data_IF_361039019180
#
_entry.id   IF_361039019180
#
_cell.length_a   1.000
_cell.length_b   1.000
_cell.length_c   1.000
_cell.angle_alpha   90.00
_cell.angle_beta   90.00
_cell.angle_gamma   90.00
#
_symmetry.space_group_name_H-M   'P 1'
#
loop_
_entity.id
_entity.type
_entity.pdbx_description
1 polymer ?
#
# COMPACT_ATOMS: atom_id res chain seq x y z
N UNK A 1 11.33 1.41 11.16
CA UNK A 1 9.97 1.27 11.60
C UNK A 1 9.84 2.31 12.43
N UNK A 2 10.52 2.37 13.94
CA UNK A 2 9.84 3.40 14.66
C UNK A 2 10.23 5.06 14.10
N UNK A 3 10.80 5.08 13.29
CA UNK A 3 11.51 6.72 12.82
C UNK A 3 10.46 7.12 11.83
N UNK A 4 9.78 6.24 10.92
CA UNK A 4 8.68 6.35 10.26
C UNK A 4 7.49 6.76 10.75
N UNK A 5 7.35 5.85 11.80
CA UNK A 5 5.95 5.98 12.60
C UNK A 5 5.93 7.14 13.23
N UNK A 6 6.73 7.67 14.01
CA UNK A 6 7.22 8.96 14.78
C UNK A 6 6.82 10.32 13.74
N UNK A 7 7.71 10.01 12.52
CA UNK A 7 7.19 11.23 11.94
C UNK A 7 5.99 11.30 11.04
N UNK A 8 5.48 10.07 10.79
CA UNK A 8 3.93 10.19 10.46
C UNK A 8 3.07 10.33 11.25
N UNK A 9 2.77 10.51 12.47
CA UNK A 9 2.08 10.87 13.63
C UNK A 9 2.38 12.30 13.78
N UNK A 10 3.53 12.86 13.73
CA UNK A 10 3.93 13.90 13.33
C UNK A 10 3.18 14.90 12.53
N UNK A 11 3.11 14.13 11.16
CA UNK A 11 2.84 14.88 9.81
C UNK A 11 1.47 14.55 9.82
N UNK A 12 1.23 13.76 10.49
CA UNK A 12 -0.63 13.43 10.24
C UNK A 12 -1.37 14.66 11.06
N UNK A 13 -0.86 15.65 11.99
CA UNK A 13 -1.49 16.72 12.73
C UNK A 13 -1.75 17.95 11.87
N UNK A 14 -1.15 18.03 10.36
CA UNK A 14 -0.97 18.79 9.09
C UNK A 14 -1.45 18.36 8.38
N UNK A 15 -2.58 17.12 7.86
CA UNK A 15 -2.70 16.84 7.32
C UNK A 15 -4.22 17.32 7.02
N UNK A 16 -4.73 16.93 6.01
CA UNK A 16 -6.39 16.83 5.45
C UNK A 16 -7.01 15.59 5.70
N UNK A 17 -8.23 15.86 6.21
CA UNK A 17 -9.26 14.95 5.67
C UNK A 17 -9.30 14.40 4.39
N UNK A 18 -10.11 13.52 4.01
CA UNK A 18 -10.13 13.02 2.28
C UNK A 18 -8.80 12.88 1.23
N UNK A 19 -8.21 13.05 1.89
CA UNK A 19 -7.08 12.81 0.74
C UNK A 19 -6.95 10.78 0.42
N UNK A 20 -5.71 10.66 -0.52
CA UNK A 20 -5.08 9.66 -0.81
C UNK A 20 -3.98 9.64 -0.28
N UNK A 21 -4.14 8.31 0.32
CA UNK A 21 -3.09 7.61 0.87
C UNK A 21 -2.05 6.49 0.16
N UNK A 22 -0.49 6.62 0.42
CA UNK A 22 -0.57 5.13 -0.16
C UNK A 22 0.23 4.70 0.86
N UNK A 23 -0.16 2.98 1.11
CA UNK A 23 0.43 2.39 2.23
C UNK A 23 1.26 1.04 2.02
N UNK A 24 2.18 1.18 1.61
CA UNK A 24 3.45 -0.09 0.93
C UNK A 24 4.82 0.33 1.41
N UNK A 25 5.70 -0.29 1.24
CA UNK A 25 6.45 -0.83 1.84
C UNK A 25 7.97 0.07 1.28
N UNK A 26 9.34 -0.33 1.29
CA UNK A 26 11.07 0.55 0.93
C UNK A 26 10.66 1.16 -0.05
N UNK A 27 10.06 0.99 -1.38
CA UNK A 27 10.20 1.40 -2.32
C UNK A 27 9.00 2.76 -2.55
N UNK A 28 8.37 2.31 -1.84
CA UNK A 28 7.07 3.28 -1.80
C UNK A 28 7.65 4.86 -1.33
N UNK A 29 8.08 4.22 -0.16
CA UNK A 29 8.72 5.22 0.77
C UNK A 29 9.54 6.67 -0.23
N UNK A 30 9.86 6.37 -1.10
CA UNK A 30 10.74 7.35 -1.40
C UNK A 30 9.95 7.91 -2.83
N UNK A 31 8.76 7.69 -3.18
CA UNK A 31 7.71 8.60 -4.06
C UNK A 31 7.45 10.12 -3.76
N UNK A 32 8.32 11.04 -4.30
CA UNK A 32 7.60 12.47 -4.16
C UNK A 32 6.40 12.99 -3.84
N UNK A 33 5.22 12.35 -3.47
CA UNK A 33 3.95 12.52 -3.63
C UNK A 33 3.70 14.37 -4.05
N UNK A 34 4.27 15.15 -2.83
CA UNK A 34 3.93 16.55 -3.18
C UNK A 34 4.79 17.56 -4.56
N UNK A 35 5.43 16.49 -4.95
CA UNK A 35 6.08 17.03 -6.27
C UNK A 35 5.69 16.57 -7.27
N UNK A 36 5.08 15.23 -7.33
CA UNK A 36 3.97 14.90 -8.30
C UNK A 36 2.69 15.92 -8.56
N UNK A 37 2.10 16.29 -7.34
CA UNK A 37 0.95 16.82 -6.69
C UNK A 37 1.17 18.11 -7.42
N UNK A 38 2.02 18.73 -7.09
CA UNK A 38 2.09 20.27 -7.61
C UNK A 38 2.49 20.91 -9.01
N UNK A 39 3.27 19.43 -9.51
CA UNK A 39 4.07 19.35 -11.00
C UNK A 39 2.83 18.87 -11.74
N UNK A 40 1.51 18.54 -11.68
CA UNK A 40 0.61 17.75 -12.48
C UNK A 40 -0.69 18.10 -12.45
N UNK A 41 -0.40 19.47 -11.31
CA UNK A 41 -1.70 20.22 -11.22
C UNK A 41 -3.01 18.95 -10.53
N UNK A 42 -2.33 18.10 -9.69
CA UNK A 42 -3.52 17.39 -8.69
C UNK A 42 -3.87 17.73 -7.73
N UNK A 43 -5.03 17.93 -7.74
CA UNK A 43 -6.42 18.35 -6.90
C UNK A 43 -6.43 17.88 -5.57
N UNK A 44 -6.28 16.59 -5.74
CA UNK A 44 -6.73 15.85 -4.37
C UNK A 44 -5.13 15.92 -3.12
N UNK A 45 -5.08 15.94 -2.07
CA UNK A 45 -3.85 15.70 -1.16
C UNK A 45 -3.56 14.39 -1.02
N UNK A 46 -2.22 13.98 -1.38
CA UNK A 46 -1.98 12.77 -1.42
C UNK A 46 -0.99 12.60 -0.31
N UNK A 47 -0.70 11.55 0.04
CA UNK A 47 -0.22 11.26 1.65
C UNK A 47 0.56 10.14 1.55
N UNK A 48 1.90 9.67 1.85
CA UNK A 48 2.73 8.68 1.70
C UNK A 48 2.91 8.11 3.26
N UNK A 49 2.09 6.83 3.44
CA UNK A 49 2.63 6.32 4.85
C UNK A 49 3.18 4.84 4.47
N UNK A 50 4.28 4.56 3.55
CA UNK A 50 5.13 3.59 3.58
C UNK A 50 6.18 3.42 4.58
N UNK A 51 6.30 2.20 4.76
CA UNK A 51 6.93 1.81 5.77
C UNK A 51 7.78 0.59 5.55
N UNK A 52 9.05 0.87 5.87
CA UNK A 52 10.52 -0.34 5.28
C UNK A 52 9.98 -1.80 6.26
N UNK A 53 9.72 -2.69 5.73
CA UNK A 53 9.25 -4.09 6.52
C UNK A 53 8.18 -4.06 6.34
N UNK A 54 6.86 -3.22 5.74
CA UNK A 54 5.70 -3.86 6.10
C UNK A 54 5.51 -4.93 5.60
N UNK A 55 4.07 -5.55 6.20
CA UNK A 55 3.78 -7.03 6.10
C UNK A 55 2.33 -7.31 6.61
N UNK A 56 1.85 -8.36 6.11
CA UNK A 56 0.78 -8.41 6.28
C UNK A 56 0.36 -8.72 8.03
N UNK A 57 1.83 -9.26 8.85
CA UNK A 57 1.96 -9.21 9.94
C UNK A 57 1.92 -7.90 10.96
N UNK A 58 2.33 -6.85 10.33
CA UNK A 58 2.26 -5.74 11.39
C UNK A 58 1.56 -4.56 10.43
N UNK A 59 0.61 -4.80 9.72
CA UNK A 59 0.13 -3.80 8.97
C UNK A 59 -1.25 -3.37 9.49
N UNK A 60 -1.81 -3.97 10.59
CA UNK A 60 -3.01 -3.31 10.83
C UNK A 60 -2.94 -2.61 12.05
N UNK A 61 -2.02 -2.89 12.30
CA UNK A 61 -1.37 -2.05 13.66
C UNK A 61 -0.82 -0.70 12.90
N UNK A 62 -0.06 -0.69 12.04
CA UNK A 62 0.17 0.55 11.51
C UNK A 62 -0.71 1.42 10.60
N UNK A 63 -1.61 0.38 10.25
CA UNK A 63 -2.72 1.60 9.80
C UNK A 63 -3.61 2.07 10.29
N UNK A 64 -4.07 1.66 11.78
CA UNK A 64 -4.48 2.24 13.03
C UNK A 64 -3.45 3.52 13.43
N UNK A 65 -2.91 3.18 13.37
CA UNK A 65 -1.77 4.60 14.27
C UNK A 65 -1.54 5.51 13.11
N UNK A 66 -1.05 5.49 11.56
CA UNK A 66 -0.81 6.52 10.69
C UNK A 66 -1.46 6.66 9.52
N UNK A 67 -2.60 5.77 9.22
CA UNK A 67 -3.41 6.22 7.89
C UNK A 67 -4.76 6.39 8.74
N UNK A 68 -5.27 5.44 9.65
CA UNK A 68 -6.63 6.12 9.97
C UNK A 68 -6.78 7.11 10.45
N UNK A 69 -5.85 7.85 11.20
CA UNK A 69 -6.37 9.04 11.66
C UNK A 69 -6.54 10.24 10.60
N UNK A 70 -5.66 10.13 9.00
CA UNK A 70 -6.23 10.22 8.25
C UNK A 70 -7.30 10.69 7.53
N UNK A 71 -8.29 9.92 7.74
CA UNK A 71 -9.03 9.81 7.37
C UNK A 71 -9.80 9.93 6.14
N UNK A 72 -9.07 8.83 5.04
CA UNK A 72 -8.76 8.91 3.76
C UNK A 72 -9.99 8.69 2.65
N UNK A 73 -10.09 8.91 1.94
CA UNK A 73 -10.86 8.53 0.75
C UNK A 73 -10.67 7.73 -0.01
N UNK A 74 -9.18 7.65 -0.62
CA UNK A 74 -8.91 6.43 -1.60
C UNK A 74 -7.29 6.05 -0.30
N UNK A 75 -7.26 4.39 -0.82
CA UNK A 75 -6.03 4.18 -0.10
C UNK A 75 -5.35 2.97 -0.69
N UNK A 76 -4.11 3.52 -1.28
CA UNK A 76 -3.55 2.38 -2.54
C UNK A 76 -2.58 1.16 -1.13
N UNK A 77 -3.13 -0.12 -1.37
CA UNK A 77 -2.13 -0.68 -0.32
C UNK A 77 -1.16 -1.30 -2.01
N UNK A 78 0.25 -1.16 -1.19
CA UNK A 78 1.00 -2.14 -1.84
C UNK A 78 1.75 -3.31 -0.68
N UNK A 79 1.45 -4.37 -0.76
CA UNK A 79 1.68 -5.30 0.54
C UNK A 79 2.01 -6.62 -0.21
N UNK A 80 3.17 -7.22 0.07
CA UNK A 80 3.26 -8.54 -0.16
C UNK A 80 4.72 -8.46 -0.06
N UNK A 81 5.82 -7.87 -0.52
CA UNK A 81 6.50 -7.87 -0.58
C UNK A 81 7.75 -8.55 0.52
N UNK A 82 7.14 -8.33 1.64
CA UNK A 82 7.57 -9.04 2.86
C UNK A 82 7.10 -10.47 2.98
N UNK A 83 6.26 -10.60 2.36
CA UNK A 83 5.46 -11.74 2.60
C UNK A 83 5.24 -13.24 1.54
N UNK A 84 6.50 -12.95 0.87
CA UNK A 84 7.14 -13.69 0.11
C UNK A 84 7.32 -15.36 0.37
N UNK A 85 7.98 -15.55 1.65
CA UNK A 85 8.05 -16.64 2.10
C UNK A 85 6.74 -17.49 2.99
N UNK A 86 5.90 -16.30 3.19
CA UNK A 86 4.46 -16.88 3.74
C UNK A 86 3.97 -17.62 2.35
N UNK A 87 3.64 -16.46 1.51
CA UNK A 87 3.07 -17.06 0.33
C UNK A 87 3.36 -18.12 -0.29
N UNK A 88 4.35 -18.34 -0.02
CA UNK A 88 5.43 -19.93 -0.77
C UNK A 88 5.39 -21.04 -0.13
N UNK A 89 5.46 -20.92 1.12
CA UNK A 89 4.69 -21.96 2.41
C UNK A 89 3.65 -22.25 2.27
N UNK A 90 2.79 -21.31 2.65
CA UNK A 90 1.23 -21.00 3.18
C UNK A 90 0.71 -20.21 2.11
N UNK A 91 0.51 -20.57 0.76
CA UNK A 91 -0.48 -19.61 0.07
C UNK A 91 -2.06 -19.39 0.29
N UNK A 92 -2.91 -20.08 0.99
CA UNK A 92 -3.93 -20.00 1.84
C UNK A 92 -3.92 -19.28 2.95
N UNK A 93 -3.20 -19.11 3.91
CA UNK A 93 -2.65 -18.04 4.78
C UNK A 93 -2.24 -16.75 4.65
N UNK A 94 -1.42 -16.36 3.24
CA UNK A 94 -1.36 -15.18 3.00
C UNK A 94 -2.37 -14.58 2.06
N UNK A 95 -3.38 -15.42 1.81
CA UNK A 95 -4.88 -14.52 0.96
C UNK A 95 -5.61 -14.14 2.54
N UNK A 96 -5.99 -15.58 3.00
CA UNK A 96 -6.64 -15.25 4.36
C UNK A 96 -6.19 -13.73 5.32
N UNK A 97 -4.83 -13.61 5.36
CA UNK A 97 -4.20 -12.57 6.06
C UNK A 97 -4.57 -11.14 5.28
N UNK A 98 -4.60 -11.33 4.13
CA UNK A 98 -4.81 -10.29 3.18
C UNK A 98 -6.33 -9.49 3.16
N UNK A 99 -7.37 -10.53 3.26
CA UNK A 99 -8.60 -10.76 2.75
C UNK A 99 -8.97 -9.97 4.36
N UNK A 100 -8.38 -10.55 5.71
CA UNK A 100 -8.30 -9.80 7.04
C UNK A 100 -8.14 -8.21 7.12
N UNK A 101 -6.96 -7.63 6.52
CA UNK A 101 -6.58 -6.20 6.59
C UNK A 101 -7.69 -5.56 6.20
N UNK A 102 -8.13 -6.20 4.67
CA UNK A 102 -9.19 -5.44 3.06
C UNK A 102 -10.70 -5.21 4.64
N UNK A 103 -10.54 -6.03 5.32
CA UNK A 103 -11.86 -6.06 5.99
C UNK A 103 -11.71 -5.01 7.06
N UNK A 104 -10.83 -5.10 7.96
CA UNK A 104 -10.20 -4.05 8.73
C UNK A 104 -10.15 -2.56 8.53
N UNK A 105 -9.61 -2.57 7.36
CA UNK A 105 -9.43 -1.46 6.97
C UNK A 105 -10.77 -0.19 6.56
N UNK A 106 -11.77 -1.60 5.92
CA UNK A 106 -13.33 -1.49 5.81
C UNK A 106 -14.05 -0.85 7.11
N UNK A 107 -13.91 -1.68 8.46
CA UNK A 107 -14.58 -1.68 9.47
C UNK A 107 -14.17 -0.24 9.92
N UNK A 108 -12.91 0.51 9.80
CA UNK A 108 -12.16 1.62 10.74
C UNK A 108 -12.66 2.84 9.62
N UNK A 109 -12.70 2.42 8.48
CA UNK A 109 -12.44 3.21 7.35
C UNK A 109 -14.06 3.21 6.26
N UNK A 110 -15.08 3.94 6.90
CA UNK A 110 -16.35 2.84 6.19
C UNK A 110 -16.52 3.10 5.04
N UNK A 111 -16.14 4.34 4.54
CA UNK A 111 -16.16 5.12 3.14
C UNK A 111 -15.10 4.94 2.51
N UNK A 112 -14.01 4.41 2.28
CA UNK A 112 -12.48 4.53 1.76
C UNK A 112 -12.81 3.72 0.25
N UNK A 113 -12.15 4.22 -0.81
CA UNK A 113 -12.01 3.29 -2.07
C UNK A 113 -10.48 2.23 -1.66
N UNK A 114 -10.33 0.90 -1.98
CA UNK A 114 -9.60 0.66 -1.73
C UNK A 114 -8.85 0.39 -2.76
N UNK A 115 -7.10 0.15 -3.18
CA UNK A 115 -7.08 -0.19 -4.50
C UNK A 115 -5.76 -1.44 -4.26
N UNK A 116 -5.84 -2.03 -4.78
CA UNK A 116 -4.20 -3.39 -4.38
C UNK A 116 -3.20 -2.61 -5.81
N UNK A 117 -2.16 -2.61 -4.98
CA UNK A 117 -0.86 -2.74 -6.20
C UNK A 117 -0.11 -4.07 -5.88
N UNK A 118 0.38 -4.39 -7.75
CA UNK A 118 1.01 -5.51 -7.47
C UNK A 118 1.92 -5.66 -7.62
N UNK A 119 3.09 -6.32 -6.90
CA UNK A 119 4.34 -6.49 -6.82
C UNK A 119 5.13 -6.03 -8.26
N UNK A 120 5.96 -5.32 -8.17
CA UNK A 120 6.99 -5.38 -9.32
C UNK A 120 7.71 -6.53 -9.72
N UNK A 121 7.90 -7.09 -10.91
CA UNK A 121 8.40 -8.25 -11.39
C UNK A 121 9.35 -8.44 -12.72
N UNK A 122 9.92 -7.49 -12.85
CA UNK A 122 10.98 -7.11 -13.64
C UNK A 122 12.27 -8.44 -14.25
N UNK A 123 11.91 -9.15 -13.36
CA UNK A 123 12.81 -10.52 -13.49
C UNK A 123 12.32 -11.77 -13.83
N UNK A 124 11.14 -11.68 -13.81
CA UNK A 124 9.91 -12.48 -14.34
C UNK A 124 10.20 -14.05 -13.30
N UNK A 125 10.23 -13.15 -12.24
CA UNK A 125 10.30 -14.44 -10.74
C UNK A 125 8.66 -15.23 -10.90
N UNK A 126 8.66 -16.14 -10.74
CA UNK A 126 7.39 -17.25 -10.79
C UNK A 126 6.75 -16.95 -9.62
N UNK A 127 7.40 -17.10 -8.16
CA UNK A 127 6.70 -16.83 -7.31
C UNK A 127 6.11 -15.40 -7.10
N UNK A 128 6.41 -14.85 -7.71
CA UNK A 128 6.12 -12.77 -7.86
C UNK A 128 5.00 -13.15 -8.84
N UNK A 129 4.87 -13.45 -9.71
CA UNK A 129 3.89 -13.89 -10.93
C UNK A 129 2.57 -14.23 -9.97
N UNK A 130 2.90 -15.63 -9.43
CA UNK A 130 1.57 -16.32 -8.53
C UNK A 130 1.20 -15.17 -7.83
N UNK A 131 1.88 -14.81 -6.76
CA UNK A 131 1.18 -13.69 -5.91
C UNK A 131 0.83 -12.65 -6.32
N UNK A 132 0.88 -11.90 -7.35
CA UNK A 132 0.38 -11.11 -8.19
C UNK A 132 -0.74 -11.54 -9.27
N UNK A 133 -1.51 -12.93 -9.53
CA UNK A 133 -2.53 -13.51 -9.39
C UNK A 133 -3.48 -13.99 -7.99
N UNK A 134 -2.99 -13.95 -7.34
CA UNK A 134 -3.70 -14.07 -6.08
C UNK A 134 -4.11 -12.64 -5.72
N UNK A 135 -3.26 -11.56 -5.88
CA UNK A 135 -3.68 -10.09 -5.50
C UNK A 135 -5.23 -9.90 -6.46
N UNK A 136 -4.50 -10.36 -7.77
CA UNK A 136 -6.09 -10.13 -8.59
C UNK A 136 -7.17 -10.67 -7.98
N UNK A 137 -7.33 -11.59 -7.55
CA UNK A 137 -8.36 -12.48 -7.15
C UNK A 137 -9.02 -11.81 -5.58
N UNK A 138 -8.06 -11.49 -4.99
CA UNK A 138 -8.45 -10.89 -3.96
C UNK A 138 -9.05 -9.47 -4.34
N UNK A 139 -8.24 -8.48 -5.04
CA UNK A 139 -9.23 -7.39 -5.26
C UNK A 139 -10.44 -8.08 -6.30
N UNK A 140 -10.81 -8.51 -6.97
CA UNK A 140 -12.20 -9.03 -7.71
C UNK A 140 -13.19 -9.22 -6.42
N UNK A 141 -12.52 -10.56 -5.38
CA UNK A 141 -13.68 -10.92 -4.64
C UNK A 141 -13.76 -9.41 -3.59
N UNK A 142 -12.78 -9.02 -3.47
CA UNK A 142 -13.13 -7.81 -1.81
C UNK A 142 -13.63 -6.50 -2.85
N UNK A 143 -13.99 -6.56 -4.01
CA UNK A 143 -14.16 -5.06 -4.70
C UNK A 143 -13.23 -3.75 -4.92
N UNK A 144 -12.14 -4.52 -4.80
CA UNK A 144 -11.26 -3.44 -4.88
C UNK A 144 -10.68 -3.50 -6.30
N UNK A 145 -10.26 -2.06 -6.42
CA UNK A 145 -9.29 -1.97 -7.81
C UNK A 145 -7.82 -2.58 -8.06
N UNK A 146 -7.33 -3.06 -8.95
CA UNK A 146 -5.94 -3.45 -9.34
C UNK A 146 -5.00 -2.86 -9.96
N UNK A 147 -3.99 -1.77 -9.27
CA UNK A 147 -3.15 -1.50 -10.02
C UNK A 147 -2.15 -2.50 -10.98
N UNK A 148 -1.83 -2.83 -11.76
CA UNK A 148 -1.06 -3.73 -12.20
C UNK A 148 0.12 -2.81 -12.54
N UNK A 149 1.46 -2.93 -11.93
CA UNK A 149 2.92 -2.10 -12.31
C UNK A 149 3.60 -3.68 -12.36
N UNK A 150 3.21 -4.83 -12.34
CA UNK A 150 4.52 -6.45 -12.21
C UNK A 150 5.83 -6.03 -13.20
N UNK A 151 5.41 -4.97 -14.91
CA UNK A 151 6.39 -4.96 -15.17
C UNK A 151 6.88 -3.39 -15.28
N UNK A 152 7.05 -2.60 -14.65
CA UNK A 152 7.15 -1.25 -14.98
C UNK A 152 8.61 -1.66 -13.90
N UNK A 153 9.57 -0.29 -13.74
CA UNK A 153 10.76 -0.38 -13.04
C UNK A 153 10.41 0.43 -11.70
N UNK A 154 11.11 0.22 -10.54
CA UNK A 154 11.26 1.03 -9.50
C UNK A 154 11.42 2.72 -10.43
N UNK A 155 10.66 3.41 -9.01
CA UNK A 155 11.29 4.88 -9.82
C UNK A 155 12.40 5.25 -8.97
N UNK A 156 12.94 6.14 -10.03
CA UNK A 156 14.18 6.29 -9.32
C UNK A 156 14.61 7.73 -10.05
N UNK A 157 14.88 8.59 -9.34
CA UNK A 157 15.09 10.47 -9.00
C UNK A 157 16.23 10.83 -10.30
N UNK A 158 17.05 9.78 -10.69
CA UNK A 158 18.17 10.31 -11.35
C UNK A 158 18.13 9.71 -12.63
N UNK A 159 16.52 9.63 -13.20
CA UNK A 159 15.80 9.22 -14.32
C UNK A 159 14.87 10.18 -14.95
N UNK A 160 14.56 11.11 -13.81
CA UNK A 160 13.44 12.08 -14.44
C UNK A 160 14.54 13.36 -14.74
#
# INVERSE_FOLDING_TARGET
MEKELKLYKSLNRLANADGTVIFGDADDRVIPLAELKETFELKNNYYNRSFSGLSLSNSADLFDQCVAPLCPKDIYLHIGQNDLSLFEKEPSAFDQGYTSLIKHIRNVCKHCSLAIITLRNADNDPLIEQLNKHLAVIAQNEGCELCNIAKQQAWNPRQT
#
